data_IF_290637103596
#
_entry.id   IF_290637103596
#
_cell.length_a   1.000
_cell.length_b   1.000
_cell.length_c   1.000
_cell.angle_alpha   90.00
_cell.angle_beta   90.00
_cell.angle_gamma   90.00
#
_symmetry.space_group_name_H-M   'P 1'
#
loop_
_entity.id
_entity.type
_entity.pdbx_description
1 polymer ?
#
# COMPACT_ATOMS: atom_id res chain seq x y z
N UNK A 1 -24.91 -42.20 -26.19
CA UNK A 1 -25.13 -40.52 -26.62
C UNK A 1 -25.07 -39.71 -26.17
N UNK A 2 -24.38 -38.90 -27.35
CA UNK A 2 -23.85 -37.45 -26.66
C UNK A 2 -24.63 -36.55 -26.69
N UNK A 3 -24.70 -35.31 -25.52
CA UNK A 3 -25.47 -34.24 -25.72
C UNK A 3 -24.28 -33.57 -25.16
N UNK A 4 -24.32 -32.23 -25.96
CA UNK A 4 -23.66 -30.76 -25.85
C UNK A 4 -24.76 -29.65 -24.46
N UNK A 5 -24.91 -29.29 -24.12
CA UNK A 5 -25.03 -27.99 -23.89
C UNK A 5 -24.66 -26.96 -23.16
N UNK A 6 -24.28 -26.30 -23.60
CA UNK A 6 -23.28 -24.94 -23.09
C UNK A 6 -24.55 -24.43 -22.67
N UNK A 7 -24.03 -23.34 -21.38
CA UNK A 7 -25.11 -22.38 -20.63
C UNK A 7 -24.34 -22.14 -19.50
N UNK A 8 -23.52 -21.59 -19.21
CA UNK A 8 -22.84 -20.97 -17.87
C UNK A 8 -23.68 -19.64 -17.95
N UNK A 9 -24.81 -19.18 -18.11
CA UNK A 9 -25.29 -17.80 -17.46
C UNK A 9 -25.82 -17.84 -15.88
N UNK A 10 -24.40 -17.02 -14.97
CA UNK A 10 -25.06 -17.19 -13.48
C UNK A 10 -24.56 -15.49 -13.61
N UNK A 11 -25.35 -14.99 -13.70
CA UNK A 11 -25.58 -13.23 -13.18
C UNK A 11 -25.70 -12.79 -12.11
N UNK A 12 -24.80 -11.83 -11.66
CA UNK A 12 -25.07 -11.08 -10.18
C UNK A 12 -25.15 -11.83 -8.78
N UNK A 13 -24.14 -11.41 -7.94
CA UNK A 13 -24.30 -10.28 -7.23
C UNK A 13 -23.54 -10.54 -5.92
N UNK A 14 -22.53 -9.46 -5.37
CA UNK A 14 -22.17 -9.14 -4.54
C UNK A 14 -20.58 -7.88 -4.87
N UNK A 15 -20.80 -6.99 -5.23
CA UNK A 15 -20.28 -5.63 -4.94
C UNK A 15 -20.62 -4.46 -4.80
N UNK A 16 -21.42 -4.27 -3.46
CA UNK A 16 -22.25 -3.49 -3.04
C UNK A 16 -21.12 -3.17 -1.55
N UNK A 17 -19.86 -2.46 -1.88
CA UNK A 17 -19.69 -1.50 -1.13
C UNK A 17 -18.13 -0.01 -1.34
N UNK A 18 -18.89 0.89 -2.00
CA UNK A 18 -18.64 2.18 -1.77
C UNK A 18 -17.32 1.87 -2.22
N UNK A 19 -17.44 2.66 -3.93
CA UNK A 19 -16.54 3.63 -4.39
C UNK A 19 -17.63 4.49 -4.98
N UNK A 20 -18.24 5.26 -4.04
CA UNK A 20 -18.85 6.81 -4.75
C UNK A 20 -17.52 7.51 -5.25
N UNK A 21 -17.10 7.40 -5.90
CA UNK A 21 -16.35 8.35 -6.89
C UNK A 21 -17.30 9.20 -7.74
N UNK A 22 -18.42 10.02 -7.17
CA UNK A 22 -18.86 11.62 -7.34
C UNK A 22 -17.43 12.10 -7.51
N UNK A 23 -16.98 12.65 -8.48
CA UNK A 23 -16.42 14.07 -8.76
C UNK A 23 -17.33 14.74 -8.50
N UNK A 24 -17.23 15.64 -7.78
CA UNK A 24 -17.82 16.64 -7.51
C UNK A 24 -17.18 17.75 -7.44
N UNK A 25 -16.85 17.89 -9.09
CA UNK A 25 -16.52 19.19 -9.59
C UNK A 25 -17.40 20.35 -9.45
N UNK A 26 -17.22 20.80 -8.41
CA UNK A 26 -17.89 21.98 -7.78
C UNK A 26 -16.62 23.20 -8.71
N UNK A 27 -17.58 23.72 -10.05
CA UNK A 27 -17.12 24.15 -11.34
C UNK A 27 -17.27 25.64 -10.86
N UNK A 28 -16.42 26.43 -10.31
CA UNK A 28 -16.65 27.37 -9.38
C UNK A 28 -14.74 28.13 -10.23
N UNK A 29 -15.24 29.06 -11.17
CA UNK A 29 -14.37 30.69 -11.57
C UNK A 29 -13.44 29.90 -12.62
N UNK A 30 -13.99 30.33 -13.80
CA UNK A 30 -12.87 30.91 -14.77
C UNK A 30 -11.24 32.13 -14.26
N UNK A 31 -10.29 31.07 -14.16
CA UNK A 31 -8.92 31.28 -14.04
C UNK A 31 -8.05 30.20 -13.49
N UNK A 32 -6.97 30.22 -14.13
CA UNK A 32 -6.39 29.02 -14.08
C UNK A 32 -5.85 28.67 -12.33
N UNK A 33 -6.76 28.02 -11.76
CA UNK A 33 -6.43 27.71 -10.30
C UNK A 33 -5.78 26.46 -10.46
N UNK A 34 -4.91 26.44 -9.29
CA UNK A 34 -3.63 25.39 -9.11
C UNK A 34 -5.03 24.81 -8.10
N UNK A 35 -4.98 23.13 -8.67
CA UNK A 35 -5.78 22.16 -8.21
C UNK A 35 -5.44 22.08 -6.89
N UNK A 36 -5.57 22.75 -5.81
CA UNK A 36 -5.17 22.22 -4.42
C UNK A 36 -5.98 21.09 -3.84
N UNK A 37 -5.18 20.46 -4.41
CA UNK A 37 -5.23 18.84 -4.10
C UNK A 37 -5.65 18.47 -2.46
N UNK A 38 -6.91 17.90 -2.44
CA UNK A 38 -7.68 17.63 -1.24
C UNK A 38 -6.72 17.00 -0.35
N UNK A 39 -6.33 17.09 0.59
CA UNK A 39 -5.67 16.37 1.53
C UNK A 39 -6.56 15.34 2.43
N UNK A 40 -6.19 13.82 1.88
CA UNK A 40 -7.07 13.02 2.31
C UNK A 40 -6.31 12.09 3.33
N UNK A 41 -7.21 11.74 4.63
CA UNK A 41 -6.95 11.02 5.64
C UNK A 41 -6.56 9.63 4.93
N UNK A 42 -5.72 8.75 5.23
CA UNK A 42 -5.93 7.24 4.61
C UNK A 42 -4.92 6.61 5.39
N UNK A 43 -4.25 5.07 5.02
CA UNK A 43 -3.61 4.23 5.77
C UNK A 43 -2.69 4.42 4.84
N UNK A 44 -1.23 3.38 5.22
CA UNK A 44 -0.26 3.30 4.62
C UNK A 44 -0.22 1.86 4.97
N UNK A 45 -0.03 0.72 3.82
CA UNK A 45 -0.30 -0.61 4.18
C UNK A 45 1.17 -1.07 4.44
N UNK A 46 1.94 -1.96 5.04
CA UNK A 46 3.05 -2.88 4.99
C UNK A 46 2.90 -4.25 5.58
N UNK A 47 3.90 -4.67 4.71
CA UNK A 47 3.56 -6.44 5.43
C UNK A 47 5.18 -6.90 6.03
N UNK A 48 5.00 -7.60 7.22
CA UNK A 48 5.96 -8.11 7.99
C UNK A 48 5.79 -9.78 7.60
N UNK A 49 6.93 -10.36 6.83
CA UNK A 49 6.90 -11.76 6.96
C UNK A 49 8.07 -11.99 7.87
N UNK A 50 7.62 -13.36 8.48
CA UNK A 50 8.63 -13.84 9.07
C UNK A 50 8.60 -15.39 8.97
N UNK A 51 9.58 -16.21 8.81
CA UNK A 51 9.93 -17.35 8.26
C UNK A 51 11.80 -17.92 8.93
N UNK A 52 10.99 -19.53 9.14
CA UNK A 52 12.59 -19.75 9.84
C UNK A 52 13.41 -20.39 9.02
N UNK A 53 14.71 -20.39 8.50
CA UNK A 53 15.99 -20.76 7.52
C UNK A 53 16.77 -21.63 8.56
N UNK A 54 17.31 -22.20 8.37
CA UNK A 54 18.45 -23.24 9.04
C UNK A 54 18.05 -22.84 10.84
N UNK A 55 17.34 -23.20 11.18
CA UNK A 55 17.41 -22.53 12.89
C UNK A 55 17.35 -20.68 12.84
N UNK A 56 17.44 -20.39 12.15
CA UNK A 56 17.48 -18.91 12.03
C UNK A 56 16.19 -18.45 12.17
N UNK A 57 15.41 -17.42 12.74
CA UNK A 57 14.15 -16.60 12.23
C UNK A 57 14.60 -15.04 11.58
N UNK A 58 13.98 -15.37 10.54
CA UNK A 58 14.26 -14.00 9.72
C UNK A 58 12.52 -13.37 9.40
N UNK A 59 12.94 -11.98 9.61
CA UNK A 59 12.09 -11.33 9.71
C UNK A 59 12.53 -10.15 8.30
N UNK A 60 11.53 -9.96 7.56
CA UNK A 60 11.55 -9.00 6.65
C UNK A 60 10.49 -8.05 6.53
N UNK A 61 10.63 -6.80 6.56
CA UNK A 61 9.38 -5.56 6.70
C UNK A 61 9.33 -4.85 5.54
N UNK A 62 8.45 -5.11 4.55
CA UNK A 62 8.31 -4.72 3.00
C UNK A 62 7.13 -3.46 3.11
N UNK A 63 7.46 -2.20 2.44
CA UNK A 63 6.34 -1.50 2.36
C UNK A 63 6.59 -0.80 0.95
N UNK A 64 5.48 -0.64 0.13
CA UNK A 64 5.34 -0.52 -1.12
C UNK A 64 5.94 1.53 -1.47
N UNK A 65 6.67 1.84 -2.36
CA UNK A 65 7.59 2.60 -2.59
C UNK A 65 6.15 3.61 -2.95
N UNK A 66 5.11 3.51 -2.73
CA UNK A 66 4.21 4.17 -3.53
C UNK A 66 4.42 5.22 -1.97
N UNK A 67 4.38 4.77 -0.99
CA UNK A 67 4.30 5.44 0.50
C UNK A 67 5.21 6.81 0.56
N UNK A 68 6.75 6.61 -0.26
CA UNK A 68 6.99 7.59 -0.57
C UNK A 68 6.65 8.51 -1.37
N UNK A 69 5.89 8.44 -2.07
CA UNK A 69 5.23 9.69 -3.02
C UNK A 69 4.19 10.39 -2.51
N UNK A 70 3.07 9.46 -1.27
CA UNK A 70 1.94 10.00 -0.99
C UNK A 70 2.17 10.72 0.02
N UNK A 71 3.60 10.79 0.60
CA UNK A 71 3.88 11.83 1.78
C UNK A 71 4.64 12.50 1.70
N UNK A 72 5.04 14.09 2.38
CA UNK A 72 5.80 14.75 2.57
C UNK A 72 6.60 15.05 3.62
N UNK A 73 6.29 14.41 4.88
CA UNK A 73 6.59 14.13 5.56
C UNK A 73 7.76 13.83 6.38
N UNK A 74 9.08 14.13 6.30
CA UNK A 74 10.42 14.14 6.38
C UNK A 74 10.65 13.07 7.39
N UNK A 75 10.06 13.17 8.46
CA UNK A 75 10.65 12.35 9.89
C UNK A 75 9.90 10.92 9.21
N UNK A 76 8.47 10.62 8.53
CA UNK A 76 8.12 9.43 8.56
C UNK A 76 9.12 8.59 7.45
N UNK A 77 9.61 9.41 6.38
CA UNK A 77 10.62 8.84 5.35
C UNK A 77 11.61 8.34 5.85
N UNK A 78 11.68 9.10 6.73
CA UNK A 78 13.44 8.87 7.15
C UNK A 78 13.49 7.26 8.30
N UNK A 79 12.07 7.61 9.19
CA UNK A 79 11.99 6.46 9.63
C UNK A 79 11.61 5.19 8.85
N UNK A 80 10.74 5.10 7.18
CA UNK A 80 10.33 4.12 6.74
C UNK A 80 12.08 3.66 6.24
N UNK A 81 12.69 4.46 5.97
CA UNK A 81 14.40 4.11 5.26
C UNK A 81 15.04 3.24 6.47
N UNK A 82 15.08 3.79 8.11
CA UNK A 82 15.42 2.98 8.64
C UNK A 82 15.29 1.30 8.78
N UNK A 83 13.72 1.59 9.01
CA UNK A 83 12.79 0.39 9.00
C UNK A 83 13.33 -0.71 7.92
N UNK A 84 12.98 -0.08 7.01
CA UNK A 84 13.68 -1.00 5.62
C UNK A 84 14.88 -1.59 5.60
N UNK A 85 16.10 -0.95 6.14
CA UNK A 85 17.30 -1.14 6.45
C UNK A 85 17.48 -1.90 7.83
N UNK A 86 16.70 -2.03 8.74
CA UNK A 86 17.06 -2.54 9.98
C UNK A 86 16.70 -3.97 10.20
N UNK A 87 17.46 -4.65 10.33
CA UNK A 87 17.71 -6.28 10.72
C UNK A 87 16.43 -6.88 12.10
N UNK A 88 15.49 -7.43 12.27
CA UNK A 88 15.25 -7.57 13.45
C UNK A 88 15.10 -8.84 13.64
N UNK A 89 15.68 -9.24 14.89
CA UNK A 89 16.24 -10.38 15.24
C UNK A 89 14.98 -11.68 15.82
N UNK A 90 13.77 -10.84 15.98
CA UNK A 90 12.57 -11.89 15.90
C UNK A 90 11.04 -10.73 15.78
N UNK A 91 10.08 -11.90 15.10
CA UNK A 91 8.72 -11.13 14.83
C UNK A 91 8.32 -10.16 16.13
N UNK A 92 8.27 -10.78 17.46
CA UNK A 92 8.13 -9.60 18.48
C UNK A 92 8.88 -8.31 18.47
N UNK A 93 10.00 -8.34 18.60
CA UNK A 93 11.17 -7.05 18.41
C UNK A 93 10.55 -6.07 17.14
N UNK A 94 10.41 -6.87 16.03
CA UNK A 94 9.78 -6.28 15.26
C UNK A 94 8.38 -5.15 14.95
N UNK A 95 7.26 -6.26 15.61
CA UNK A 95 6.10 -5.36 16.23
C UNK A 95 6.44 -4.49 16.94
N UNK A 96 6.86 -4.66 17.94
CA UNK A 96 7.21 -4.10 19.01
C UNK A 96 7.71 -2.35 18.50
N UNK A 97 8.96 -2.61 17.38
CA UNK A 97 9.34 -1.44 17.18
C UNK A 97 8.41 -0.88 15.82
N UNK A 98 7.43 -1.71 15.17
CA UNK A 98 6.82 -0.94 14.42
C UNK A 98 5.71 -0.24 14.41
N UNK A 99 5.48 -1.33 16.28
CA UNK A 99 4.04 0.18 17.07
C UNK A 99 4.74 1.46 17.41
N UNK A 100 5.80 1.29 17.81
CA UNK A 100 6.79 2.28 18.05
C UNK A 100 6.14 3.46 17.22
N UNK A 101 6.61 3.33 15.99
CA UNK A 101 6.48 4.20 14.90
C UNK A 101 4.30 3.98 14.33
N UNK A 102 4.16 4.01 14.87
CA UNK A 102 2.54 4.22 14.80
C UNK A 102 1.77 2.74 13.91
N UNK A 103 2.71 1.89 13.72
CA UNK A 103 2.23 0.67 12.72
C UNK A 103 1.23 -0.24 13.88
N UNK A 104 -0.17 -0.42 12.84
CA UNK A 104 -1.18 -1.60 13.85
C UNK A 104 -0.94 -2.63 12.50
N UNK A 105 -1.14 -3.91 13.67
CA UNK A 105 -1.63 -5.38 12.59
C UNK A 105 -3.42 -5.27 12.51
N UNK A 106 -3.40 -5.44 11.40
CA UNK A 106 -4.70 -5.37 10.80
C UNK A 106 -4.89 -6.90 10.60
N UNK A 107 -4.31 -7.89 10.06
CA UNK A 107 -4.18 -9.08 9.68
C UNK A 107 -2.95 -9.84 10.07
N UNK A 108 -3.59 -11.50 10.52
CA UNK A 108 -2.38 -12.26 10.34
C UNK A 108 -2.53 -13.38 9.43
N UNK A 109 -1.70 -13.97 8.82
CA UNK A 109 -1.54 -15.19 8.18
C UNK A 109 -0.69 -16.05 8.24
N UNK A 110 -0.73 -17.32 7.93
CA UNK A 110 0.00 -18.53 8.20
C UNK A 110 0.05 -19.13 7.24
N UNK A 111 0.97 -19.21 6.44
CA UNK A 111 1.17 -20.12 4.88
C UNK A 111 1.95 -21.04 5.31
N UNK A 112 1.79 -21.96 5.49
CA UNK A 112 2.31 -23.20 5.37
C UNK A 112 3.11 -24.23 4.32
N UNK A 113 4.13 -23.76 4.35
CA UNK A 113 4.78 -24.52 2.69
C UNK A 113 5.44 -25.23 3.19
N UNK A 114 6.14 -26.27 2.07
CA UNK A 114 7.03 -27.98 2.38
C UNK A 114 8.08 -27.19 2.59
N UNK A 115 8.67 -26.07 3.29
CA UNK A 115 10.35 -25.53 3.88
C UNK A 115 10.08 -24.52 4.81
N UNK A 116 8.53 -25.39 5.21
CA UNK A 116 8.45 -24.23 6.76
C UNK A 116 7.43 -23.01 6.39
N UNK A 117 6.88 -22.77 7.96
CA UNK A 117 5.75 -21.97 7.95
C UNK A 117 6.06 -20.42 8.19
N UNK A 118 5.46 -20.01 7.03
CA UNK A 118 5.63 -18.18 6.97
C UNK A 118 5.03 -17.92 7.42
N UNK A 119 4.87 -16.65 8.30
CA UNK A 119 4.01 -15.98 9.01
C UNK A 119 4.04 -14.52 8.46
N UNK A 120 2.76 -14.07 7.41
CA UNK A 120 2.53 -12.61 7.19
C UNK A 120 1.61 -11.40 7.90
N UNK A 121 2.40 -10.65 8.70
CA UNK A 121 1.25 -10.03 9.23
C UNK A 121 1.32 -8.42 8.26
N UNK A 122 -0.24 -8.09 7.70
CA UNK A 122 -0.66 -6.84 7.40
C UNK A 122 -0.79 -6.07 8.35
N UNK A 123 0.23 -4.68 8.17
CA UNK A 123 0.12 -3.77 8.71
C UNK A 123 -0.26 -2.93 8.77
N UNK A 124 -1.01 -1.56 9.21
CA UNK A 124 -1.66 -0.24 8.59
C UNK A 124 -0.78 1.03 9.30
N UNK A 125 -0.40 1.84 8.78
CA UNK A 125 -0.45 2.97 10.13
C UNK A 125 -1.38 4.14 9.12
N UNK A 126 -2.33 4.72 9.96
CA UNK A 126 -2.92 5.56 9.73
C UNK A 126 -2.06 7.03 9.64
N UNK A 127 -2.50 7.96 8.33
CA UNK A 127 -2.12 9.25 8.12
C UNK A 127 -3.40 10.10 7.72
N UNK A 128 -3.07 11.43 8.52
CA UNK A 128 -3.93 12.58 8.40
C UNK A 128 -4.13 13.29 6.83
N UNK A 129 -2.87 13.22 6.33
CA UNK A 129 -2.69 13.67 5.28
C UNK A 129 -1.83 12.93 4.03
N UNK A 130 -2.51 12.32 3.56
CA UNK A 130 -2.18 11.52 2.05
C UNK A 130 -2.26 12.77 0.80
N UNK A 131 -0.88 12.82 0.30
CA UNK A 131 -0.89 13.48 -1.38
C UNK A 131 -1.75 12.59 -2.35
N UNK A 132 -2.35 13.06 -2.86
CA UNK A 132 -3.06 12.14 -4.26
C UNK A 132 -1.69 11.95 -5.32
N UNK A 133 -1.69 11.06 -5.65
CA UNK A 133 -0.12 10.22 -6.41
C UNK A 133 -1.44 9.63 -7.35
N UNK A 134 -1.07 10.06 -8.42
CA UNK A 134 -1.63 9.37 -9.63
C UNK A 134 -0.66 8.11 -9.89
N UNK A 135 -1.15 7.21 -9.58
CA UNK A 135 0.11 5.92 -9.78
C UNK A 135 0.69 5.36 -11.81
N UNK A 136 -0.14 6.34 -12.07
CA UNK A 136 0.46 6.30 -13.58
C UNK A 136 1.11 7.46 -14.05
N UNK A 137 1.30 8.48 -13.34
CA UNK A 137 1.87 9.50 -13.35
C UNK A 137 3.24 9.41 -13.29
N UNK A 138 4.13 8.75 -13.72
CA UNK A 138 5.72 8.62 -14.06
C UNK A 138 5.88 10.40 -14.12
N UNK A 139 7.02 11.09 -13.85
CA UNK A 139 7.52 11.72 -13.60
C UNK A 139 8.05 11.55 -15.17
N UNK A 140 7.68 12.18 -16.28
CA UNK A 140 8.10 12.11 -17.81
C UNK A 140 8.36 13.32 -17.44
N UNK A 141 9.50 13.85 -17.09
CA UNK A 141 10.64 15.19 -17.27
C UNK A 141 11.80 14.68 -17.91
N UNK A 142 11.83 14.76 -19.00
CA UNK A 142 12.95 14.62 -20.04
C UNK A 142 13.03 14.47 -21.23
N UNK A 143 12.16 15.74 -21.76
CA UNK A 143 12.41 15.50 -23.19
C UNK A 143 11.43 16.68 -24.09
N UNK A 144 11.55 18.03 -23.33
CA UNK A 144 11.23 18.95 -24.23
C UNK A 144 12.56 19.99 -24.59
N UNK A 145 12.84 19.41 -25.39
CA UNK A 145 13.83 20.54 -26.42
C UNK A 145 13.21 20.67 -27.95
N UNK A 146 11.95 21.68 -27.74
CA UNK A 146 12.80 23.13 -27.68
C UNK A 146 12.96 23.38 -29.13
N UNK A 147 11.41 23.75 -29.78
CA UNK A 147 11.80 25.08 -30.67
C UNK A 147 12.97 25.62 -31.41
N UNK A 148 13.45 25.00 -32.39
CA UNK A 148 14.01 26.16 -33.25
C UNK A 148 14.15 25.46 -34.57
#
# INVERSE_FOLDING_TARGET
MKIWMTGAMLLAAVCANAQDSRLVGKEEGRQGGVYRTSIRSGEFYGELVSFTQANNEMVRFNIDDIVLRMTRDQDFLKAVEALKTYRFESTLQALNVLASHGWEVRSSTVVRGRNGDEQHHLLARPVDNMMPVSPWLSERGGGGKGNK
#
